data_IF_272309041446
#
_entry.id   IF_272309041446
#
_cell.length_a   1.000
_cell.length_b   1.000
_cell.length_c   1.000
_cell.angle_alpha   90.00
_cell.angle_beta   90.00
_cell.angle_gamma   90.00
#
_symmetry.space_group_name_H-M   'P 1'
#
loop_
_entity.id
_entity.type
_entity.pdbx_description
1 polymer ?
#
# COMPACT_ATOMS: atom_id res chain seq x y z
N UNK A 1 21.44 -14.12 12.53
CA UNK A 1 20.37 -15.32 12.40
C UNK A 1 19.28 -15.57 13.37
N UNK A 2 18.31 -14.45 13.18
CA UNK A 2 17.50 -13.67 13.63
C UNK A 2 16.17 -14.13 13.08
N UNK A 3 15.09 -13.53 14.85
CA UNK A 3 13.73 -13.65 15.39
C UNK A 3 12.58 -14.17 14.35
N UNK A 4 13.17 -13.55 12.53
CA UNK A 4 12.08 -14.01 11.71
C UNK A 4 11.69 -15.13 11.27
N UNK A 5 12.89 -16.28 11.69
CA UNK A 5 12.63 -17.87 10.85
C UNK A 5 11.55 -18.06 12.09
N UNK A 6 11.09 -17.80 13.18
CA UNK A 6 9.94 -18.95 14.01
C UNK A 6 8.97 -18.38 14.19
N UNK A 7 8.78 -17.26 12.84
CA UNK A 7 7.17 -16.08 13.37
C UNK A 7 6.41 -16.96 12.06
N UNK A 8 6.41 -17.68 11.25
CA UNK A 8 5.92 -18.04 9.50
C UNK A 8 4.56 -19.49 10.51
N UNK A 9 4.73 -19.87 11.16
CA UNK A 9 5.03 -21.17 11.33
C UNK A 9 3.76 -22.01 12.10
N UNK A 10 2.32 -21.66 12.46
CA UNK A 10 1.82 -22.12 13.42
C UNK A 10 0.54 -22.53 12.81
N UNK A 11 -0.03 -22.13 11.71
CA UNK A 11 -1.73 -22.28 10.88
C UNK A 11 -0.93 -21.77 9.38
N UNK A 12 -1.54 -21.89 8.69
CA UNK A 12 -1.69 -21.25 6.82
C UNK A 12 -2.34 -19.47 7.19
N UNK A 13 -1.53 -18.98 7.12
CA UNK A 13 -1.66 -17.25 7.38
C UNK A 13 -2.36 -16.79 6.33
N UNK A 14 -2.44 -17.69 5.40
CA UNK A 14 -3.54 -17.68 3.87
C UNK A 14 -4.89 -17.97 4.21
N UNK A 15 -4.98 -18.86 4.99
CA UNK A 15 -6.94 -19.38 5.28
C UNK A 15 -7.35 -19.31 6.65
N UNK A 16 -6.77 -17.89 7.04
CA UNK A 16 -7.67 -17.16 8.01
C UNK A 16 -8.93 -16.79 7.70
N UNK A 17 -9.99 -17.14 8.71
CA UNK A 17 -11.15 -16.24 8.48
C UNK A 17 -10.75 -14.67 8.53
N UNK A 18 -9.86 -14.41 9.29
CA UNK A 18 -9.05 -12.73 9.26
C UNK A 18 -8.98 -12.04 7.79
N UNK A 19 -8.27 -13.09 7.27
CA UNK A 19 -7.70 -13.06 5.62
C UNK A 19 -9.07 -12.37 4.86
N UNK A 20 -10.27 -13.63 5.15
CA UNK A 20 -11.45 -13.28 3.97
C UNK A 20 -11.84 -12.30 4.41
N UNK A 21 -12.45 -12.05 5.89
CA UNK A 21 -13.14 -10.80 6.38
C UNK A 21 -12.08 -9.46 5.89
N UNK A 22 -11.03 -8.99 5.66
CA UNK A 22 -10.38 -8.43 5.09
C UNK A 22 -10.57 -8.37 3.30
N UNK A 23 -10.16 -9.38 2.64
CA UNK A 23 -10.63 -9.62 1.32
C UNK A 23 -12.00 -8.90 1.36
N UNK A 24 -13.17 -9.40 2.13
CA UNK A 24 -14.27 -8.76 1.58
C UNK A 24 -14.59 -7.18 2.11
N UNK A 25 -13.60 -6.78 2.69
CA UNK A 25 -13.59 -5.38 3.26
C UNK A 25 -13.00 -4.72 1.92
N UNK A 26 -12.16 -4.94 0.96
CA UNK A 26 -11.91 -5.14 0.33
C UNK A 26 -12.55 -4.18 -1.20
N UNK A 27 -13.47 -5.41 -1.45
CA UNK A 27 -14.60 -5.53 -2.34
C UNK A 27 -15.32 -4.31 -2.02
N UNK A 28 -15.80 -4.67 -0.61
CA UNK A 28 -16.86 -4.12 -0.34
C UNK A 28 -16.72 -2.16 -0.13
N UNK A 29 -15.25 -1.78 0.49
CA UNK A 29 -14.80 -0.48 0.39
C UNK A 29 -15.09 -0.08 -1.37
N UNK A 30 -14.44 -0.83 -2.08
CA UNK A 30 -14.57 -0.33 -3.75
C UNK A 30 -16.49 -0.47 -4.02
N UNK A 31 -17.17 -1.54 -3.64
CA UNK A 31 -18.49 -0.95 -3.69
C UNK A 31 -19.30 -0.09 -3.49
N UNK A 32 -18.73 0.15 -2.13
CA UNK A 32 -19.51 1.02 -1.63
C UNK A 32 -19.17 2.46 -1.98
N UNK A 33 -17.61 2.86 -2.24
CA UNK A 33 -17.57 3.92 -2.76
C UNK A 33 -18.09 4.13 -4.75
N UNK A 34 -18.17 3.11 -4.78
CA UNK A 34 -18.98 3.26 -6.41
C UNK A 34 -20.65 3.59 -6.34
N UNK A 35 -21.37 3.09 -5.07
CA UNK A 35 -22.67 3.46 -4.92
C UNK A 35 -22.61 5.01 -3.88
N UNK A 36 -21.12 5.24 -3.18
CA UNK A 36 -21.09 6.95 -2.85
C UNK A 36 -20.79 7.80 -3.55
N UNK A 37 -20.51 7.72 -5.05
CA UNK A 37 -19.83 8.19 -5.82
C UNK A 37 -21.37 9.67 -6.40
N UNK A 38 -20.88 10.50 -5.80
CA UNK A 38 -22.34 11.83 -5.88
C UNK A 38 -22.81 12.13 -4.37
N UNK A 39 -22.42 11.30 -3.22
CA UNK A 39 -23.15 11.67 -1.88
C UNK A 39 -22.08 12.33 -0.92
N UNK A 40 -21.38 13.67 -1.15
CA UNK A 40 -20.86 14.21 -0.21
C UNK A 40 -20.77 14.04 0.93
N UNK A 41 -22.43 14.03 1.79
CA UNK A 41 -22.66 14.26 2.62
C UNK A 41 -22.37 13.29 3.80
N UNK A 42 -22.90 12.24 2.87
CA UNK A 42 -23.18 10.90 3.41
C UNK A 42 -22.14 10.00 3.22
N UNK A 43 -20.14 10.11 2.59
CA UNK A 43 -19.24 9.95 2.74
C UNK A 43 -18.91 10.61 3.92
N UNK A 44 -19.18 12.14 4.09
CA UNK A 44 -18.70 12.91 5.62
C UNK A 44 -19.06 12.32 6.28
N UNK A 45 -20.24 11.98 6.74
CA UNK A 45 -20.63 10.77 8.09
C UNK A 45 -19.83 9.97 8.55
N UNK A 46 -19.42 9.28 7.32
CA UNK A 46 -19.03 7.71 7.26
C UNK A 46 -17.08 7.84 7.68
N UNK A 47 -16.35 8.85 6.88
CA UNK A 47 -15.14 9.25 7.21
C UNK A 47 -15.46 9.72 8.59
N UNK A 48 -15.79 10.74 9.45
CA UNK A 48 -16.12 11.39 10.75
C UNK A 48 -16.35 10.14 11.40
N UNK A 49 -17.40 9.09 11.13
CA UNK A 49 -17.31 7.57 12.22
C UNK A 49 -16.10 6.80 11.88
N UNK A 50 -15.26 6.88 10.65
CA UNK A 50 -13.98 6.38 10.69
C UNK A 50 -13.06 7.30 11.16
N UNK A 51 -12.50 8.04 11.33
CA UNK A 51 -11.65 9.18 12.14
C UNK A 51 -11.79 8.74 13.80
N UNK A 52 -13.32 9.02 14.03
CA UNK A 52 -13.73 8.71 15.76
C UNK A 52 -13.19 7.41 16.07
N UNK A 53 -13.47 6.38 15.42
CA UNK A 53 -12.98 4.49 15.20
C UNK A 53 -11.36 4.70 15.40
N UNK A 54 -11.09 5.28 14.78
CA UNK A 54 -9.17 5.17 14.80
C UNK A 54 -8.98 6.16 15.60
N UNK A 55 -9.34 7.26 16.13
CA UNK A 55 -9.27 7.68 17.62
C UNK A 55 -9.30 6.73 18.59
N UNK A 56 -10.43 6.12 18.88
CA UNK A 56 -10.79 5.56 19.95
C UNK A 56 -9.64 4.19 19.89
N UNK A 57 -9.48 3.35 18.61
CA UNK A 57 -8.13 2.37 18.93
C UNK A 57 -6.83 2.48 18.88
N UNK A 58 -6.61 3.82 18.35
CA UNK A 58 -5.71 4.23 18.47
C UNK A 58 -5.28 4.42 20.11
N UNK A 59 -6.01 5.15 21.22
CA UNK A 59 -5.93 4.92 22.79
C UNK A 59 -6.07 4.14 23.45
N UNK A 60 -6.97 3.18 23.09
CA UNK A 60 -6.82 1.85 23.48
C UNK A 60 -5.79 0.98 23.43
N UNK A 61 -5.10 1.13 22.60
CA UNK A 61 -3.89 -0.13 21.59
C UNK A 61 -3.48 1.09 20.38
N UNK A 62 -2.59 1.38 20.26
CA UNK A 62 -1.51 2.24 19.21
C UNK A 62 -1.34 1.23 18.46
N UNK A 63 -1.10 0.33 18.55
CA UNK A 63 -1.34 -0.76 16.90
C UNK A 63 -2.63 -1.06 16.44
N UNK A 64 -3.57 -1.03 16.89
CA UNK A 64 -4.65 -1.30 16.24
C UNK A 64 -4.89 0.71 15.22
N UNK A 65 -5.25 1.67 15.74
CA UNK A 65 -4.74 2.85 14.93
C UNK A 65 -3.66 2.50 13.53
N UNK A 66 -2.51 1.85 13.46
CA UNK A 66 -1.41 1.34 12.88
C UNK A 66 -2.36 0.69 12.20
N UNK A 67 -2.88 -0.68 12.07
CA UNK A 67 -3.73 -1.71 11.49
C UNK A 67 -4.84 -0.83 10.54
N UNK A 68 -5.29 0.16 11.25
CA UNK A 68 -6.12 0.85 10.03
C UNK A 68 -5.82 1.82 8.93
N UNK A 69 -4.59 2.47 9.45
CA UNK A 69 -4.39 3.39 8.74
C UNK A 69 -3.47 1.99 7.14
N UNK A 70 -2.55 0.97 7.84
CA UNK A 70 -2.25 0.40 6.77
C UNK A 70 -3.41 -0.79 5.88
N UNK A 71 -4.70 -0.70 6.52
CA UNK A 71 -6.03 -1.44 5.74
C UNK A 71 -5.95 -0.13 4.99
N UNK A 72 -6.17 1.08 5.27
CA UNK A 72 -6.53 2.11 4.13
C UNK A 72 -5.52 2.49 3.02
N UNK A 73 -4.13 2.13 3.38
CA UNK A 73 -3.22 2.50 2.39
C UNK A 73 -2.90 1.27 1.22
N UNK A 74 -3.40 -0.11 1.48
CA UNK A 74 -3.31 -1.22 0.91
C UNK A 74 -5.33 -1.31 0.35
N UNK A 75 -5.62 -1.02 0.93
CA UNK A 75 -7.04 -1.39 0.08
C UNK A 75 -8.02 -0.11 0.06
N UNK A 76 -7.47 1.19 -0.17
CA UNK A 76 -8.04 2.35 -0.54
C UNK A 76 -7.56 3.06 -1.61
N UNK A 77 -7.18 2.04 -2.27
CA UNK A 77 -6.66 2.15 -3.82
C UNK A 77 -5.79 3.70 -4.02
N UNK A 78 -6.65 4.85 -4.71
CA UNK A 78 -5.86 6.11 -4.78
C UNK A 78 -5.82 6.83 -3.50
N UNK A 79 -7.09 6.63 -2.29
CA UNK A 79 -7.40 7.46 -0.89
C UNK A 79 -8.85 8.25 -1.07
N UNK A 80 -9.15 8.07 -2.50
CA UNK A 80 -10.28 8.87 -2.95
C UNK A 80 -11.77 8.31 -3.00
N UNK A 81 -11.59 6.71 -2.38
CA UNK A 81 -12.70 6.29 -2.07
C UNK A 81 -13.76 6.54 -1.16
N UNK A 82 -13.38 7.57 -0.21
CA UNK A 82 -14.27 8.04 0.95
C UNK A 82 -13.16 9.19 1.22
N UNK A 83 -13.78 10.48 0.53
CA UNK A 83 -13.32 11.70 1.11
C UNK A 83 -14.31 12.94 2.02
N UNK A 84 -13.74 13.68 2.10
CA UNK A 84 -14.65 14.96 2.93
C UNK A 84 -13.83 16.15 2.65
N UNK A 85 -15.07 17.02 2.10
CA UNK A 85 -14.53 18.20 1.02
C UNK A 85 -13.11 18.48 0.26
N UNK A 86 -13.20 17.23 -0.21
CA UNK A 86 -11.90 17.03 -1.16
C UNK A 86 -10.52 16.79 -0.57
N UNK A 87 -10.48 16.47 0.87
CA UNK A 87 -9.51 15.76 1.51
C UNK A 87 -10.36 14.08 1.35
N UNK A 88 -8.67 13.34 1.20
CA UNK A 88 -8.72 12.00 0.95
C UNK A 88 -8.85 11.44 2.55
N UNK A 89 -9.71 10.33 2.93
CA UNK A 89 -9.16 9.65 4.51
C UNK A 89 -8.40 9.64 4.54
N UNK A 90 -7.22 8.69 3.50
CA UNK A 90 -6.02 8.60 3.92
C UNK A 90 -4.96 9.78 4.43
N UNK A 91 -5.21 10.76 3.94
CA UNK A 91 -4.36 11.84 4.01
C UNK A 91 -4.49 12.24 5.23
N UNK A 92 -6.11 12.17 5.82
CA UNK A 92 -6.44 12.60 7.29
C UNK A 92 -6.06 11.74 8.12
N UNK A 93 -6.28 10.19 8.02
CA UNK A 93 -5.33 9.25 9.28
C UNK A 93 -4.33 9.24 8.98
N UNK A 94 -3.46 9.85 8.04
CA UNK A 94 -1.75 9.90 7.78
C UNK A 94 -1.53 11.23 8.97
N UNK A 95 -2.11 11.96 8.44
CA UNK A 95 -1.32 13.44 9.34
C UNK A 95 -1.90 13.09 10.96
N UNK A 96 -3.52 12.86 11.16
CA UNK A 96 -3.76 12.13 12.68
C UNK A 96 -2.86 11.46 13.25
N UNK A 97 -2.59 10.23 12.49
CA UNK A 97 -1.49 9.02 13.21
C UNK A 97 -0.69 9.90 13.47
N UNK A 98 0.64 10.34 12.49
CA UNK A 98 1.63 11.22 12.33
C UNK A 98 1.59 11.91 13.89
N UNK A 99 0.94 13.35 13.95
CA UNK A 99 0.60 13.93 14.74
C UNK A 99 0.27 13.19 15.95
N UNK A 100 -0.51 12.13 16.39
CA UNK A 100 -0.88 11.32 17.58
C UNK A 100 0.73 10.28 18.25
N UNK A 101 0.97 9.78 16.87
CA UNK A 101 2.77 9.37 17.30
C UNK A 101 3.51 10.34 17.45
N UNK A 102 3.62 11.40 16.94
CA UNK A 102 4.84 12.05 17.79
C UNK A 102 4.46 12.96 18.87
N UNK A 103 3.33 12.88 19.22
CA UNK A 103 3.02 13.53 20.07
C UNK A 103 3.25 13.15 21.39
N UNK A 104 2.69 11.68 21.70
CA UNK A 104 2.54 10.46 22.48
C UNK A 104 4.69 10.24 22.75
N UNK A 105 5.39 9.91 21.72
CA UNK A 105 6.44 9.91 22.00
C UNK A 105 7.35 11.38 22.34
N UNK A 106 6.66 12.36 22.45
CA UNK A 106 7.45 13.74 22.79
C UNK A 106 6.90 14.18 24.46
N UNK A 107 5.62 13.47 24.29
CA UNK A 107 5.06 13.84 25.92
C UNK A 107 5.67 12.74 27.08
N UNK A 108 5.63 11.74 26.41
CA UNK A 108 5.61 10.35 27.07
C UNK A 108 7.70 9.90 27.32
N UNK A 109 8.13 10.51 28.34
CA UNK A 109 9.79 10.71 28.33
C UNK A 109 10.11 9.54 29.12
N UNK A 110 9.65 8.45 29.87
CA UNK A 110 9.87 7.69 30.52
C UNK A 110 9.14 6.44 29.42
N UNK A 111 8.73 6.37 28.06
CA UNK A 111 8.63 5.59 26.70
C UNK A 111 9.59 6.06 26.06
N UNK A 112 10.54 6.87 26.29
CA UNK A 112 11.88 7.59 25.06
C UNK A 112 12.42 5.98 24.51
N UNK A 113 12.10 6.02 23.16
CA UNK A 113 12.79 4.66 22.32
C UNK A 113 13.85 4.81 22.09
N UNK A 114 14.33 3.53 22.04
CA UNK A 114 15.55 3.32 21.12
C UNK A 114 14.82 2.47 20.01
N UNK A 115 15.05 3.60 18.84
CA UNK A 115 14.66 2.66 17.85
C UNK A 115 15.37 2.32 16.78
N UNK A 116 14.76 1.10 17.06
CA UNK A 116 16.13 -0.04 16.65
C UNK A 116 15.71 -0.09 15.09
N UNK A 117 16.28 0.86 14.51
CA UNK A 117 16.29 1.47 13.04
C UNK A 117 17.81 1.09 12.92
N UNK A 118 17.99 0.00 11.42
CA UNK A 118 19.92 -0.06 10.90
C UNK A 118 20.33 1.25 10.47
N UNK A 119 21.14 1.17 10.99
CA UNK A 119 21.76 2.92 11.03
C UNK A 119 21.96 3.08 9.58
N UNK A 120 22.11 2.21 8.53
CA UNK A 120 22.12 2.23 7.13
C UNK A 120 21.03 3.27 6.75
N UNK A 121 20.12 2.59 6.99
CA UNK A 121 18.44 3.01 6.58
C UNK A 121 18.17 4.18 7.63
N UNK A 122 18.77 4.41 8.73
CA UNK A 122 18.59 5.96 9.21
C UNK A 122 19.40 6.49 8.32
N UNK A 123 20.31 6.32 8.42
CA UNK A 123 21.38 7.89 7.18
C UNK A 123 20.70 7.97 5.58
N UNK A 124 20.23 6.79 4.68
CA UNK A 124 19.06 6.43 3.76
C UNK A 124 18.37 7.86 4.01
N UNK A 125 17.17 7.14 5.10
CA UNK A 125 16.26 8.36 5.39
C UNK A 125 16.56 9.74 5.68
N UNK A 126 17.62 10.13 6.70
CA UNK A 126 18.26 11.62 6.24
C UNK A 126 18.46 12.24 5.25
N UNK A 127 19.15 11.67 4.57
CA UNK A 127 19.43 11.96 3.11
C UNK A 127 18.61 12.18 2.68
N UNK A 128 17.38 11.39 2.12
CA UNK A 128 16.60 11.06 1.59
C UNK A 128 15.20 12.54 2.19
N UNK A 129 15.31 12.49 3.39
CA UNK A 129 14.53 13.36 3.78
C UNK A 129 15.23 14.83 3.76
N UNK A 130 16.53 15.36 3.79
CA UNK A 130 17.20 16.40 3.32
C UNK A 130 17.03 17.08 1.99
N UNK A 131 17.19 15.93 0.90
CA UNK A 131 16.42 16.21 -0.52
C UNK A 131 15.16 16.81 -0.60
N UNK A 132 14.26 15.71 -0.06
CA UNK A 132 12.78 16.72 -0.08
C UNK A 132 12.77 18.48 0.72
N UNK A 133 13.16 18.49 1.54
CA UNK A 133 13.08 19.65 2.24
C UNK A 133 13.88 20.50 1.44
N UNK A 134 14.87 20.16 0.53
CA UNK A 134 15.77 21.37 -0.19
C UNK A 134 14.96 21.23 -1.50
N UNK A 135 14.09 20.67 -2.42
CA UNK A 135 13.11 20.31 -3.20
C UNK A 135 12.36 21.73 -3.03
N UNK A 136 11.99 21.09 -1.74
CA UNK A 136 10.60 22.12 -1.40
C UNK A 136 10.91 23.20 -1.06
N UNK A 137 12.08 23.80 -0.16
CA UNK A 137 12.73 25.26 -0.28
C UNK A 137 12.78 25.57 -1.36
N UNK A 138 13.21 24.86 -2.92
CA UNK A 138 13.41 25.44 -3.80
C UNK A 138 12.45 25.91 -4.51
N UNK A 139 11.37 24.62 -4.37
CA UNK A 139 10.37 25.42 -5.50
C UNK A 139 9.28 26.05 -4.57
N UNK A 140 9.67 27.01 -3.51
CA UNK A 140 8.94 27.96 -2.74
C UNK A 140 9.60 29.13 -3.22
N UNK A 141 10.88 28.99 -3.23
CA UNK A 141 11.81 30.13 -3.26
C UNK A 141 11.88 30.18 -5.08
N UNK A 142 11.70 29.74 -6.04
CA UNK A 142 11.09 29.98 -7.47
C UNK A 142 9.97 30.57 -7.82
N UNK A 143 9.23 30.59 -6.56
CA UNK A 143 7.42 31.20 -6.82
C UNK A 143 6.63 30.05 -7.58
N UNK A 144 6.97 28.95 -7.19
CA UNK A 144 6.05 27.63 -7.72
C UNK A 144 4.78 27.96 -6.34
N UNK A 145 3.57 27.79 -7.15
CA UNK A 145 2.23 27.78 -5.87
C UNK A 145 2.49 26.98 -5.22
N UNK A 146 2.10 27.09 -3.57
CA UNK A 146 2.65 26.41 -2.85
C UNK A 146 1.38 25.02 -2.46
N UNK A 147 0.09 25.23 -3.47
CA UNK A 147 -0.56 23.86 -3.62
C UNK A 147 0.52 23.11 -4.79
N UNK A 148 0.80 23.71 -5.50
CA UNK A 148 1.49 22.15 -6.14
C UNK A 148 2.77 21.66 -5.59
N UNK A 149 3.78 22.83 -5.13
CA UNK A 149 4.72 21.90 -4.10
C UNK A 149 4.23 21.03 -3.08
N UNK A 150 3.00 21.38 -2.20
CA UNK A 150 2.42 20.54 -1.53
C UNK A 150 2.24 18.63 -2.16
N UNK A 151 1.36 19.31 -3.07
CA UNK A 151 1.01 18.21 -3.88
C UNK A 151 2.05 17.24 -4.50
N UNK A 152 3.43 17.78 -4.55
CA UNK A 152 4.59 17.08 -4.86
C UNK A 152 5.19 16.51 -3.55
N UNK A 153 5.34 17.30 -2.16
CA UNK A 153 5.83 16.38 -1.15
C UNK A 153 4.66 15.19 -0.64
N UNK A 154 3.43 15.81 -0.69
CA UNK A 154 2.42 14.40 -0.19
C UNK A 154 3.35 13.26 -0.67
N UNK A 155 3.72 12.63 -1.73
CA UNK A 155 3.56 11.39 -1.99
C UNK A 155 4.99 10.90 -1.11
N UNK A 156 5.98 11.51 -0.96
CA UNK A 156 7.07 11.82 -0.33
C UNK A 156 7.10 11.60 1.18
N UNK A 157 6.36 12.01 1.99
CA UNK A 157 5.88 12.53 3.32
C UNK A 157 5.51 11.00 3.91
N UNK A 158 5.12 9.88 3.11
CA UNK A 158 4.48 8.77 2.60
C UNK A 158 6.06 7.79 3.71
N UNK A 159 7.13 8.02 3.18
CA UNK A 159 8.68 7.25 4.12
C UNK A 159 8.47 7.76 5.60
N UNK A 160 8.04 8.64 6.00
CA UNK A 160 7.94 8.91 7.36
C UNK A 160 7.29 7.60 8.09
N UNK A 161 6.30 6.83 7.44
CA UNK A 161 5.38 5.99 7.92
C UNK A 161 6.75 4.78 7.94
N UNK A 162 7.63 4.44 7.53
CA UNK A 162 8.58 3.64 8.25
C UNK A 162 9.29 4.27 9.49
N UNK A 163 9.22 5.14 9.93
CA UNK A 163 9.75 4.93 11.55
C UNK A 163 8.62 4.61 12.82
N UNK A 164 7.15 4.86 12.21
CA UNK A 164 6.26 3.77 13.25
C UNK A 164 6.19 2.26 12.70
N UNK A 165 6.62 2.13 11.19
CA UNK A 165 6.81 0.69 10.83
C UNK A 165 7.73 0.38 11.46
N UNK A 166 9.23 0.41 11.82
CA UNK A 166 9.68 -0.14 12.64
C UNK A 166 9.47 -0.42 14.25
N UNK A 167 8.75 0.92 14.65
CA UNK A 167 8.18 0.57 15.95
C UNK A 167 7.10 -0.79 16.22
N UNK A 168 6.30 -1.09 15.54
CA UNK A 168 5.57 -1.95 15.55
C UNK A 168 5.74 -2.69 14.95
N UNK A 169 6.27 -3.14 14.01
CA UNK A 169 6.91 -4.17 13.26
C UNK A 169 8.12 -5.47 14.13
N UNK A 170 8.37 -5.29 15.60
CA UNK A 170 8.99 -6.00 16.30
C UNK A 170 7.84 -7.02 16.91
N UNK A 171 6.80 -6.73 16.71
CA UNK A 171 5.75 -7.56 17.53
C UNK A 171 5.27 -8.53 16.44
N UNK A 172 5.23 -10.08 16.58
CA UNK A 172 4.84 -11.07 16.08
C UNK A 172 3.24 -10.97 15.01
N UNK A 173 2.72 -10.46 15.99
CA UNK A 173 0.82 -10.27 15.30
C UNK A 173 0.75 -9.01 14.60
N UNK A 174 1.58 -7.97 14.65
CA UNK A 174 1.78 -6.82 13.89
C UNK A 174 2.20 -7.20 12.33
N UNK A 175 3.19 -8.02 12.47
CA UNK A 175 3.99 -8.96 11.39
C UNK A 175 2.94 -9.96 10.67
N UNK A 176 2.03 -10.59 11.33
CA UNK A 176 1.14 -11.29 10.67
C UNK A 176 0.57 -10.83 10.10
N UNK A 177 -0.38 -10.04 10.98
CA UNK A 177 -1.61 -9.14 9.69
C UNK A 177 -1.02 -7.96 8.91
N UNK A 178 0.36 -7.50 8.83
CA UNK A 178 0.52 -6.68 7.73
C UNK A 178 0.92 -8.26 6.34
N UNK A 179 1.43 -8.86 6.70
CA UNK A 179 1.66 -10.21 5.61
C UNK A 179 0.17 -10.69 5.48
N UNK A 180 -0.71 -10.43 6.10
CA UNK A 180 -2.27 -10.56 5.49
C UNK A 180 -2.59 -9.44 4.66
N UNK A 181 -2.49 -8.31 5.41
CA UNK A 181 -3.22 -7.18 4.39
C UNK A 181 -2.58 -7.51 2.89
N UNK A 182 -0.88 -7.67 3.27
CA UNK A 182 -0.20 -7.87 2.08
C UNK A 182 -0.84 -8.79 0.74
N UNK A 183 -1.18 -10.17 0.92
CA UNK A 183 -1.71 -11.07 0.69
C UNK A 183 -3.17 -10.55 -0.31
N UNK A 184 -4.33 -9.76 0.59
CA UNK A 184 -5.45 -8.98 0.30
C UNK A 184 -5.15 -8.29 -0.58
N UNK A 185 -3.90 -6.91 -0.68
CA UNK A 185 -3.90 -6.35 -1.88
C UNK A 185 -3.07 -7.18 -2.61
N UNK A 186 -2.30 -7.81 -2.85
CA UNK A 186 -2.05 -8.47 -3.89
C UNK A 186 -3.52 -9.13 -4.78
N UNK A 187 -4.17 -10.42 -4.34
CA UNK A 187 -5.27 -11.24 -4.35
C UNK A 187 -6.50 -10.12 -4.97
N UNK A 188 -6.90 -9.38 -4.12
CA UNK A 188 -7.51 -8.19 -4.41
C UNK A 188 -7.63 -7.33 -5.47
N UNK A 189 -6.01 -6.88 -5.58
CA UNK A 189 -5.76 -6.08 -6.79
C UNK A 189 -5.70 -6.76 -7.86
N UNK A 190 -5.47 -8.26 -8.13
CA UNK A 190 -5.63 -9.30 -9.13
C UNK A 190 -6.46 -9.57 -9.77
N UNK A 191 -7.20 -9.81 -8.76
CA UNK A 191 -8.93 -10.15 -9.09
C UNK A 191 -9.62 -8.99 -9.71
N UNK A 192 -10.01 -7.68 -8.94
CA UNK A 192 -10.02 -6.55 -9.40
C UNK A 192 -9.65 -5.94 -10.77
N UNK A 193 -8.73 -6.31 -10.91
CA UNK A 193 -7.65 -6.12 -12.31
C UNK A 193 -8.34 -6.55 -13.49
N UNK A 194 -8.55 -8.08 -13.35
CA UNK A 194 -8.92 -9.33 -13.83
C UNK A 194 -10.67 -9.07 -14.45
N UNK A 195 -11.43 -8.42 -13.15
CA UNK A 195 -12.70 -8.33 -13.50
C UNK A 195 -13.02 -7.24 -14.47
N UNK A 196 -12.24 -6.38 -14.46
CA UNK A 196 -12.32 -4.78 -14.95
C UNK A 196 -11.72 -5.28 -16.51
N UNK A 197 -10.84 -6.20 -16.47
CA UNK A 197 -10.36 -6.39 -17.97
C UNK A 197 -11.17 -6.93 -18.59
N UNK A 198 -12.15 -7.65 -18.05
CA UNK A 198 -12.80 -8.61 -18.46
C UNK A 198 -14.01 -7.63 -18.89
N UNK A 199 -14.63 -7.01 -18.58
CA UNK A 199 -15.66 -5.70 -18.48
C UNK A 199 -15.32 -5.45 -19.82
N UNK A 200 -14.38 -4.69 -19.70
CA UNK A 200 -13.85 -4.65 -20.97
C UNK A 200 -13.71 -4.76 -22.58
N UNK A 201 -12.87 -6.11 -22.63
CA UNK A 201 -12.26 -6.82 -23.16
C UNK A 201 -13.62 -7.70 -24.13
N UNK A 202 -15.20 -7.86 -23.19
CA UNK A 202 -15.88 -8.42 -23.29
C UNK A 202 -17.22 -7.73 -24.10
N UNK A 203 -16.83 -6.28 -24.34
CA UNK A 203 -17.58 -5.63 -24.24
C UNK A 203 -18.94 -4.42 -23.81
N UNK A 204 -18.56 -5.77 -22.34
CA UNK A 204 -19.62 -4.93 -21.77
C UNK A 204 -19.44 -3.94 -20.91
N UNK A 205 -18.44 -3.07 -20.76
CA UNK A 205 -18.15 -1.71 -20.47
C UNK A 205 -17.81 -0.63 -21.39
N UNK A 206 -18.20 0.37 -21.66
CA UNK A 206 -18.12 1.40 -22.84
C UNK A 206 -17.15 2.55 -22.08
N UNK A 207 -16.66 3.21 -22.84
CA UNK A 207 -15.28 4.58 -22.20
C UNK A 207 -16.36 5.55 -22.25
N UNK A 208 -16.62 6.00 -20.92
CA UNK A 208 -16.91 7.15 -20.65
C UNK A 208 -18.52 6.55 -19.57
N UNK A 209 -18.81 5.34 -19.26
CA UNK A 209 -19.55 4.95 -18.44
C UNK A 209 -19.88 5.06 -16.87
N UNK A 210 -20.81 4.94 -16.43
CA UNK A 210 -20.77 5.12 -15.22
C UNK A 210 -19.84 4.65 -14.04
N UNK A 211 -19.16 3.39 -14.69
CA UNK A 211 -18.15 2.53 -13.76
C UNK A 211 -16.75 2.84 -14.56
N UNK A 212 -16.68 3.40 -15.70
CA UNK A 212 -15.27 4.19 -16.16
C UNK A 212 -15.00 5.75 -15.39
N UNK A 213 -16.21 6.31 -15.28
CA UNK A 213 -16.10 7.51 -14.33
C UNK A 213 -15.99 7.42 -13.28
N UNK A 214 -16.24 7.04 -12.17
CA UNK A 214 -16.14 6.28 -11.09
C UNK A 214 -14.48 5.54 -11.02
N UNK A 215 -13.95 4.56 -11.61
CA UNK A 215 -12.72 4.35 -12.25
C UNK A 215 -11.67 5.27 -12.32
N UNK A 216 -11.85 6.20 -12.86
CA UNK A 216 -11.45 7.32 -13.35
C UNK A 216 -10.96 8.19 -12.31
N UNK A 217 -12.36 8.79 -11.80
CA UNK A 217 -12.58 10.30 -11.34
C UNK A 217 -12.33 9.44 -9.58
N UNK A 218 -12.72 8.59 -9.38
CA UNK A 218 -12.82 8.03 -7.73
C UNK A 218 -11.42 7.17 -7.62
N UNK A 219 -11.29 5.76 -7.92
CA UNK A 219 -10.29 5.00 -7.91
C UNK A 219 -9.05 5.43 -8.26
N UNK A 220 -8.73 6.71 -9.16
CA UNK A 220 -7.88 7.43 -9.94
C UNK A 220 -6.81 6.33 -11.04
N UNK A 221 -7.97 4.94 -11.47
CA UNK A 221 -7.51 4.10 -12.43
C UNK A 221 -7.42 5.22 -14.00
N UNK A 222 -6.64 4.13 -14.75
CA UNK A 222 -6.97 4.34 -16.40
C UNK A 222 -6.96 3.03 -16.50
N UNK A 223 -8.24 3.37 -17.85
CA UNK A 223 -8.44 1.93 -18.55
C UNK A 223 -8.16 2.73 -20.10
N UNK A 224 -7.00 1.64 -20.53
CA UNK A 224 -6.68 2.54 -22.09
C UNK A 224 -6.80 0.66 -23.17
N UNK A 225 -7.57 1.09 -23.86
CA UNK A 225 -7.51 0.62 -25.22
C UNK A 225 -6.40 0.42 -25.72
N UNK A 226 -5.31 -1.23 -25.89
CA UNK A 226 -4.18 -1.06 -26.89
C UNK A 226 -4.29 -1.55 -28.20
N UNK A 227 -5.63 -1.51 -28.63
CA UNK A 227 -6.22 -3.09 -29.98
C UNK A 227 -6.33 -4.17 -29.40
N UNK A 228 -6.29 -4.95 -30.18
CA UNK A 228 -7.53 -6.78 -30.62
C UNK A 228 -7.46 -7.27 -29.03
N UNK A 229 -8.62 -6.64 -28.51
CA UNK A 229 -9.69 -6.44 -27.56
C UNK A 229 -8.68 -6.51 -25.62
N UNK A 230 -7.52 -6.25 -26.05
CA UNK A 230 -6.99 -6.29 -25.00
C UNK A 230 -7.11 -4.61 -24.19
N UNK A 231 -7.25 -4.48 -23.02
CA UNK A 231 -7.68 -3.46 -22.34
C UNK A 231 -6.13 -3.09 -20.99
N UNK A 232 -5.87 -2.16 -20.72
CA UNK A 232 -4.43 -2.12 -20.06
C UNK A 232 -5.47 -1.17 -19.03
N UNK A 233 -5.10 -1.98 -17.88
CA UNK A 233 -6.11 -1.59 -16.69
C UNK A 233 -5.16 -0.93 -15.49
N UNK A 234 -4.66 -0.05 -14.77
CA UNK A 234 -3.66 1.07 -14.68
C UNK A 234 -4.60 1.41 -12.76
N UNK A 235 -3.97 1.47 -11.79
CA UNK A 235 -4.23 2.03 -10.49
C UNK A 235 -3.66 2.38 -9.87
N UNK A 236 -3.17 3.14 -8.89
CA UNK A 236 -2.45 3.71 -8.27
C UNK A 236 -1.52 2.73 -7.40
N UNK A 237 -2.15 2.00 -6.47
CA UNK A 237 -2.13 1.05 -6.17
C UNK A 237 -0.90 -0.28 -6.20
N UNK A 238 -1.14 -0.34 -7.90
CA UNK A 238 -0.01 -0.80 -8.60
C UNK A 238 1.22 -0.51 -8.12
N UNK A 239 1.49 0.35 -7.66
CA UNK A 239 2.67 0.72 -7.24
C UNK A 239 3.77 0.05 -6.31
N UNK A 240 2.57 -0.41 -5.10
CA UNK A 240 2.97 -1.03 -4.40
C UNK A 240 3.17 -2.45 -4.63
N UNK A 241 2.78 -2.96 -5.56
CA UNK A 241 3.06 -4.64 -6.51
C UNK A 241 4.56 -4.34 -6.26
N UNK A 242 5.25 -3.93 -6.92
CA UNK A 242 6.35 -4.22 -6.99
C UNK A 242 7.37 -4.25 -5.83
N UNK A 243 7.57 -3.73 -4.70
CA UNK A 243 7.61 -3.61 -3.65
C UNK A 243 7.68 -5.12 -2.72
N UNK A 244 6.51 -5.15 -2.85
CA UNK A 244 5.36 -6.54 -2.42
C UNK A 244 6.14 -7.86 -2.92
N UNK A 245 6.25 -7.84 -4.36
CA UNK A 245 6.67 -8.73 -5.40
C UNK A 245 8.45 -9.34 -4.86
N UNK A 246 9.68 -7.98 -4.60
CA UNK A 246 10.55 -8.19 -4.28
C UNK A 246 10.96 -8.70 -2.78
N UNK A 247 9.44 -8.31 -1.83
CA UNK A 247 9.76 -9.02 -0.50
C UNK A 247 9.23 -10.47 -0.45
N UNK A 248 8.57 -10.66 -1.27
CA UNK A 248 8.03 -11.92 -1.50
C UNK A 248 8.98 -13.05 -2.09
N UNK A 249 9.51 -12.59 -3.34
CA UNK A 249 10.97 -12.89 -3.99
C UNK A 249 11.86 -13.33 -2.76
N UNK A 250 11.93 -12.53 -1.92
CA UNK A 250 12.89 -12.30 -0.57
C UNK A 250 12.86 -13.12 0.35
N UNK A 251 11.54 -13.97 0.62
CA UNK A 251 10.96 -14.61 1.45
C UNK A 251 11.12 -16.21 1.29
N UNK A 252 10.75 -16.15 -0.06
CA UNK A 252 11.11 -17.57 -1.38
C UNK A 252 12.46 -17.58 -1.40
N UNK A 253 13.73 -17.35 -2.02
CA UNK A 253 14.89 -17.74 -1.48
C UNK A 253 15.67 -17.63 -0.14
N UNK A 254 14.55 -17.27 1.04
CA UNK A 254 15.30 -18.22 2.39
C UNK A 254 14.44 -19.00 2.57
N UNK A 255 14.37 -19.77 1.70
CA UNK A 255 13.79 -21.35 2.05
C UNK A 255 12.27 -21.25 3.01
N UNK A 256 11.75 -20.22 3.32
CA UNK A 256 10.28 -20.24 4.17
C UNK A 256 9.83 -21.47 3.91
N UNK A 257 8.92 -22.05 4.73
CA UNK A 257 8.06 -22.96 5.05
C UNK A 257 6.90 -23.23 3.88
N UNK A 258 6.54 -21.64 3.78
CA UNK A 258 5.35 -21.70 3.01
C UNK A 258 5.28 -21.34 1.03
N UNK A 259 6.25 -22.18 0.83
CA UNK A 259 6.85 -21.83 -0.50
C UNK A 259 5.95 -21.82 -1.58
N UNK A 260 4.69 -22.40 -1.65
CA UNK A 260 3.83 -23.17 -2.91
C UNK A 260 3.18 -21.84 -2.95
N UNK A 261 2.56 -21.06 -2.11
CA UNK A 261 1.69 -20.22 -1.65
C UNK A 261 2.77 -18.83 -2.24
N UNK A 262 3.68 -18.35 -1.86
CA UNK A 262 3.85 -17.30 -2.27
C UNK A 262 4.11 -17.10 -3.85
N UNK A 263 4.58 -18.59 -4.57
CA UNK A 263 4.48 -18.61 -6.08
C UNK A 263 3.66 -18.05 -6.40
N UNK A 264 2.33 -18.60 -6.12
CA UNK A 264 0.75 -17.96 -6.59
C UNK A 264 0.72 -16.69 -6.37
N UNK A 265 0.92 -16.15 -5.42
CA UNK A 265 1.17 -14.69 -5.15
C UNK A 265 2.38 -14.11 -6.03
N UNK A 266 2.80 -14.58 -6.50
CA UNK A 266 4.29 -13.68 -7.59
C UNK A 266 3.46 -13.73 -8.64
N UNK A 267 2.97 -15.03 -8.71
CA UNK A 267 1.83 -15.11 -10.34
C UNK A 267 0.84 -14.25 -10.50
N UNK A 268 0.19 -13.54 -9.33
CA UNK A 268 -0.97 -12.96 -9.50
C UNK A 268 -0.34 -11.49 -9.08
N UNK A 269 0.95 -11.42 -8.60
CA UNK A 269 1.83 -9.77 -8.81
C UNK A 269 2.08 -9.76 -10.30
N UNK A 270 2.17 -10.77 -10.74
CA UNK A 270 2.55 -10.71 -12.63
C UNK A 270 1.66 -9.93 -13.32
N UNK A 271 0.35 -10.81 -13.19
CA UNK A 271 -0.76 -10.88 -13.64
C UNK A 271 -1.57 -9.19 -13.62
N UNK A 272 -0.65 -9.08 -12.24
CA UNK A 272 -1.05 -7.25 -12.75
C UNK A 272 -0.21 -6.38 -12.89
N UNK A 273 1.11 -6.98 -13.29
CA UNK A 273 1.75 -5.92 -13.64
C UNK A 273 1.60 -6.31 -15.38
N UNK A 274 1.18 -7.68 -16.02
CA UNK A 274 0.72 -7.28 -17.26
C UNK A 274 -0.16 -7.06 -17.66
N UNK A 275 -1.12 -6.18 -16.63
CA UNK A 275 -2.61 -5.86 -16.74
C UNK A 275 -2.20 -4.53 -17.16
N UNK A 276 -1.05 -3.93 -16.16
CA UNK A 276 -0.47 -2.78 -16.02
C UNK A 276 -0.02 -2.02 -17.41
N UNK A 277 0.95 -3.15 -17.78
CA UNK A 277 1.91 -2.59 -18.73
C UNK A 277 2.81 -1.31 -18.83
N UNK A 278 3.14 -1.18 -17.60
CA UNK A 278 3.91 -0.21 -16.88
C UNK A 278 5.10 -0.72 -17.52
N UNK A 279 6.35 0.16 -18.46
CA UNK A 279 7.53 -0.08 -18.42
C UNK A 279 8.44 0.10 -17.30
N UNK A 280 8.07 0.78 -16.56
CA UNK A 280 8.96 1.67 -14.83
C UNK A 280 8.85 0.29 -13.88
N UNK A 281 7.39 -0.29 -13.97
CA UNK A 281 6.85 -1.01 -13.29
C UNK A 281 8.12 -2.45 -13.22
N UNK A 282 7.75 -3.17 -14.91
CA UNK A 282 8.54 -3.92 -14.99
C UNK A 282 10.24 -3.88 -15.04
N UNK A 283 10.99 -2.94 -15.09
CA UNK A 283 12.44 -2.14 -15.31
C UNK A 283 12.33 -2.49 -13.66
N UNK A 284 11.64 -1.26 -12.76
CA UNK A 284 11.74 -1.34 -11.05
C UNK A 284 11.96 -2.57 -10.68
N UNK A 285 11.21 -3.73 -10.50
CA UNK A 285 11.28 -5.54 -10.60
C UNK A 285 12.45 -5.54 -10.77
N UNK A 286 12.78 -5.70 -12.32
CA UNK A 286 14.22 -6.54 -12.63
C UNK A 286 15.59 -6.15 -12.16
N UNK A 287 15.89 -4.57 -11.53
CA UNK A 287 16.74 -3.73 -10.84
C UNK A 287 16.76 -4.35 -9.52
N UNK A 288 15.52 -4.41 -8.80
CA UNK A 288 15.11 -4.89 -7.75
C UNK A 288 15.37 -6.37 -7.54
N UNK A 289 15.25 -7.15 -8.67
CA UNK A 289 15.74 -8.45 -8.76
C UNK A 289 17.25 -8.87 -8.82
N UNK A 290 18.02 -7.96 -9.85
CA UNK A 290 19.18 -8.04 -9.81
C UNK A 290 19.93 -7.21 -8.03
N UNK A 291 19.39 -6.56 -7.09
CA UNK A 291 20.06 -6.23 -6.32
C UNK A 291 19.73 -6.98 -5.30
N UNK A 292 18.58 -8.06 -5.30
CA UNK A 292 18.36 -9.47 -4.70
C UNK A 292 19.21 -10.65 -4.61
N UNK A 293 19.34 -10.06 -6.16
CA UNK A 293 20.77 -11.26 -6.72
C UNK A 293 22.19 -10.94 -6.23
N UNK A 294 22.46 -9.89 -5.73
CA UNK A 294 23.88 -9.86 -4.87
C UNK A 294 24.13 -9.66 -3.29
N UNK A 295 22.89 -9.90 -2.98
CA UNK A 295 22.92 -10.57 -1.55
C UNK A 295 22.80 -12.06 -1.50
N UNK A 296 22.35 -12.88 -2.27
CA UNK A 296 22.26 -14.60 -2.58
C UNK A 296 23.15 -14.86 -3.32
N UNK A 297 22.98 -16.30 -3.53
CA UNK A 297 23.59 -16.78 -4.34
C UNK A 297 23.19 -17.25 -5.49
N UNK A 298 24.38 -17.38 -6.60
CA UNK A 298 23.41 -17.27 -7.86
C UNK A 298 22.28 -18.63 -8.10
N UNK A 299 22.72 -20.31 -7.49
CA UNK A 299 21.72 -21.08 -7.62
C UNK A 299 20.12 -20.85 -7.31
N UNK A 300 20.82 -20.09 -6.27
CA UNK A 300 19.25 -20.04 -5.49
C UNK A 300 18.16 -18.70 -6.21
N UNK A 301 19.10 -17.63 -6.56
CA UNK A 301 18.33 -16.76 -7.80
C UNK A 301 17.99 -17.49 -8.71
N UNK A 302 18.22 -18.22 -9.43
CA UNK A 302 17.72 -19.18 -10.52
C UNK A 302 16.65 -19.97 -10.30
N UNK A 303 16.15 -20.47 -9.26
CA UNK A 303 15.46 -21.51 -8.59
C UNK A 303 14.17 -20.48 -8.60
N UNK A 304 14.49 -19.07 -8.14
CA UNK A 304 13.34 -18.46 -7.36
C UNK A 304 12.73 -17.39 -8.74
N UNK A 305 13.54 -16.82 -9.35
CA UNK A 305 13.45 -15.83 -10.33
C UNK A 305 13.26 -15.92 -12.16
#
# INVERSE_FOLDING_TARGET
>A
MSTFQSLLTKKSIFLNAQTAWLLVGFFALRMGSFFLMGHSIIQGFIVFGIIMLFGMLYFHETHYGWYLLLGEFFLGGSGHFLEFFGLSLRSILLITFLFLWLTQHIVQKHRRFRLRIDHRIGYALLVFGACIMLATALGIYHGHGMKQVLSDLVPFSYFILLLPFYHYFYKKETQEYFIRLVFVFILGSALFSLITFFIYSSGLGVIHDTFYTWFRDVAMGKITDVGNGFFRVVTPEHLLVVPAMLLMSSLIMRDEKHHTNWYVFLALGMLILVFDLSRIYILALGVGLFVLKYTHTLQHWLKVC
#
